data_IF_757982507002
#
_entry.id   IF_757982507002
#
_cell.length_a   1.000
_cell.length_b   1.000
_cell.length_c   1.000
_cell.angle_alpha   90.00
_cell.angle_beta   90.00
_cell.angle_gamma   90.00
#
_symmetry.space_group_name_H-M   'P 1'
#
loop_
_entity.id
_entity.type
_entity.pdbx_description
1 polymer ?
#
# COMPACT_ATOMS: atom_id res chain seq x y z
N UNK A 1 -21.84 1.62 -14.52
CA UNK A 1 -20.93 1.79 -14.16
C UNK A 1 -20.53 0.50 -13.14
N UNK A 2 -19.25 -0.34 -13.61
CA UNK A 2 -19.18 -1.41 -13.00
C UNK A 2 -18.42 -1.31 -11.28
N UNK A 3 -19.38 -1.64 -10.03
CA UNK A 3 -19.09 -1.93 -9.03
C UNK A 3 -18.00 -2.83 -8.91
N UNK A 4 -16.70 -2.93 -8.84
CA UNK A 4 -16.09 -4.49 -8.27
C UNK A 4 -16.31 -4.65 -7.02
N UNK A 5 -17.51 -5.52 -6.60
CA UNK A 5 -17.71 -5.85 -5.51
C UNK A 5 -16.95 -7.01 -5.29
N UNK A 6 -16.02 -7.13 -4.69
CA UNK A 6 -15.34 -8.46 -4.14
C UNK A 6 -16.13 -9.07 -3.55
N UNK A 7 -17.04 -10.00 -3.65
CA UNK A 7 -17.68 -10.98 -2.81
C UNK A 7 -16.41 -12.24 -2.70
N UNK A 8 -15.89 -12.17 -1.35
CA UNK A 8 -15.31 -13.43 -1.48
C UNK A 8 -16.08 -14.60 -0.89
N UNK A 9 -16.87 -14.83 -1.95
CA UNK A 9 -17.39 -16.26 -1.76
C UNK A 9 -16.46 -17.38 -1.94
N UNK A 10 -16.99 -18.17 -1.16
CA UNK A 10 -16.08 -19.56 -0.23
C UNK A 10 -14.63 -18.92 0.36
N UNK A 11 -14.62 -18.94 2.01
CA UNK A 11 -14.08 -19.85 2.75
C UNK A 11 -15.34 -19.21 4.06
N UNK A 12 -15.64 -20.19 4.11
CA UNK A 12 -16.52 -20.99 5.34
C UNK A 12 -15.50 -21.26 6.35
N UNK A 13 -14.63 -20.49 7.35
CA UNK A 13 -14.04 -20.47 8.14
C UNK A 13 -14.98 -20.49 8.92
N UNK A 14 -15.01 -21.79 9.58
CA UNK A 14 -15.82 -22.44 10.80
C UNK A 14 -14.99 -21.54 11.65
N UNK A 15 -15.17 -20.43 12.53
CA UNK A 15 -14.71 -19.96 13.77
C UNK A 15 -15.18 -19.76 14.96
N UNK A 16 -15.03 -21.36 15.57
CA UNK A 16 -15.92 -21.12 16.79
C UNK A 16 -15.20 -20.30 18.02
N UNK A 17 -15.57 -18.73 18.57
CA UNK A 17 -15.18 -18.33 19.53
C UNK A 17 -15.97 -18.90 21.04
N UNK A 18 -15.04 -19.23 21.59
CA UNK A 18 -15.07 -19.74 23.08
C UNK A 18 -15.12 -18.45 23.90
N UNK A 19 -16.78 -18.10 24.25
CA UNK A 19 -17.21 -17.12 24.84
C UNK A 19 -17.23 -17.32 26.48
N UNK A 20 -16.53 -16.43 27.44
CA UNK A 20 -16.04 -16.92 28.91
C UNK A 20 -17.97 -17.22 29.63
N UNK A 21 -18.56 -16.94 29.08
CA UNK A 21 -19.94 -18.11 29.30
C UNK A 21 -20.30 -19.59 29.16
N UNK A 22 -19.15 -19.53 28.24
CA UNK A 22 -18.94 -21.09 27.87
C UNK A 22 -17.34 -21.94 28.14
N UNK A 23 -17.79 -21.66 29.62
CA UNK A 23 -16.51 -22.99 29.67
C UNK A 23 -17.26 -24.37 30.15
N UNK A 24 -15.93 -25.31 29.85
CA UNK A 24 -15.89 -26.39 29.01
C UNK A 24 -15.72 -27.06 28.22
N UNK A 25 -15.01 -27.15 27.30
CA UNK A 25 -14.48 -28.56 26.70
C UNK A 25 -13.32 -27.97 25.87
N UNK A 26 -12.01 -28.24 25.98
CA UNK A 26 -10.71 -29.16 25.86
C UNK A 26 -11.40 -30.65 25.30
N UNK A 27 -10.74 -30.76 24.15
CA UNK A 27 -10.81 -32.37 23.42
C UNK A 27 -11.84 -32.16 22.55
N UNK A 28 -11.94 -32.87 21.72
CA UNK A 28 -13.05 -33.22 20.47
C UNK A 28 -13.84 -31.96 19.96
N UNK A 29 -13.81 -31.56 19.02
CA UNK A 29 -14.98 -30.60 18.07
C UNK A 29 -15.32 -31.36 17.42
N UNK A 30 -16.49 -31.59 17.33
CA UNK A 30 -17.18 -32.55 16.66
C UNK A 30 -18.04 -31.51 15.21
N UNK A 31 -18.11 -32.33 14.25
CA UNK A 31 -18.41 -31.90 12.69
C UNK A 31 -19.82 -30.82 12.99
N UNK A 32 -19.47 -29.64 12.24
CA UNK A 32 -20.22 -28.63 11.84
C UNK A 32 -22.46 -29.05 11.70
N UNK A 33 -22.95 -29.10 12.54
CA UNK A 33 -24.05 -29.55 13.31
C UNK A 33 -25.28 -28.94 12.06
N UNK A 34 -25.31 -29.82 11.19
CA UNK A 34 -26.42 -28.87 9.74
C UNK A 34 -27.66 -28.49 10.14
N UNK A 35 -28.25 -29.28 11.25
CA UNK A 35 -29.64 -29.59 11.21
C UNK A 35 -30.30 -28.20 11.98
N UNK A 36 -29.48 -27.34 12.53
CA UNK A 36 -30.07 -26.21 13.11
C UNK A 36 -28.87 -24.93 13.22
N UNK A 37 -29.64 -23.85 12.93
CA UNK A 37 -28.36 -22.59 12.51
C UNK A 37 -27.88 -22.15 13.98
N UNK A 38 -28.60 -22.22 14.88
CA UNK A 38 -28.51 -22.12 16.63
C UNK A 38 -27.77 -22.58 17.27
N UNK A 39 -27.51 -24.48 16.38
CA UNK A 39 -26.57 -25.07 17.27
C UNK A 39 -24.70 -24.68 16.50
N UNK A 40 -25.18 -24.25 15.70
CA UNK A 40 -23.70 -23.62 14.65
C UNK A 40 -23.40 -22.08 14.29
N UNK A 41 -23.77 -21.32 15.11
CA UNK A 41 -23.36 -19.89 14.51
C UNK A 41 -22.17 -19.66 13.58
N UNK A 42 -22.36 -19.69 12.17
CA UNK A 42 -21.17 -19.22 10.85
C UNK A 42 -21.44 -17.91 11.22
N UNK A 43 -19.90 -17.74 11.57
CA UNK A 43 -19.45 -16.20 11.13
C UNK A 43 -19.12 -16.03 10.53
N UNK A 44 -19.21 -14.80 9.97
CA UNK A 44 -18.56 -14.02 8.56
C UNK A 44 -17.45 -12.79 8.58
N UNK A 45 -16.76 -12.86 8.34
CA UNK A 45 -15.82 -11.80 8.51
C UNK A 45 -15.64 -11.35 7.28
N UNK A 46 -16.14 -9.88 6.86
CA UNK A 46 -16.08 -9.60 5.54
C UNK A 46 -15.08 -7.86 5.53
N UNK A 47 -14.09 -8.45 5.25
CA UNK A 47 -12.85 -7.24 4.96
C UNK A 47 -13.10 -6.27 3.82
N UNK A 48 -13.50 -5.22 3.87
CA UNK A 48 -13.38 -4.88 2.38
C UNK A 48 -12.56 -2.99 2.03
N UNK A 49 -11.74 -3.81 1.14
CA UNK A 49 -10.81 -2.05 0.75
C UNK A 49 -11.55 -1.59 -0.45
N UNK A 50 -11.59 -0.43 -0.42
CA UNK A 50 -11.83 0.56 -1.27
C UNK A 50 -11.08 0.27 -2.56
N UNK A 51 -11.31 0.61 -3.88
CA UNK A 51 -11.19 0.79 -5.23
C UNK A 51 -9.88 1.77 -5.19
N UNK A 52 -9.79 3.02 -4.52
CA UNK A 52 -8.80 4.14 -4.06
C UNK A 52 -7.73 3.35 -3.41
N UNK A 53 -7.85 2.88 -2.50
CA UNK A 53 -7.39 2.25 -1.36
C UNK A 53 -6.71 0.86 -2.03
N UNK A 54 -7.49 0.39 -2.57
CA UNK A 54 -6.36 -0.94 -3.32
C UNK A 54 -5.62 -0.08 -4.56
N UNK A 55 -5.82 0.65 -5.15
CA UNK A 55 -4.42 1.38 -6.37
C UNK A 55 -3.71 2.42 -5.59
N UNK A 56 -3.89 3.10 -4.75
CA UNK A 56 -3.17 4.52 -4.59
C UNK A 56 -2.23 3.95 -3.18
N UNK A 57 -2.41 3.00 -2.20
CA UNK A 57 -1.94 2.50 -1.12
C UNK A 57 -1.48 1.37 -1.06
N UNK A 58 -2.09 0.35 -1.90
CA UNK A 58 -1.20 -1.31 -2.21
C UNK A 58 -0.77 -0.97 -3.28
N UNK A 59 -0.74 0.04 -4.43
CA UNK A 59 -0.61 -0.11 -5.59
C UNK A 59 -1.15 -1.34 -6.57
N UNK A 60 -2.35 -2.43 -6.03
CA UNK A 60 -2.61 -3.20 -6.71
C UNK A 60 -3.57 -3.06 -8.09
N UNK A 61 -3.36 -3.25 -9.07
CA UNK A 61 -3.09 -3.02 -10.48
C UNK A 61 -3.65 -3.77 -11.68
N UNK A 62 -2.96 -5.51 -11.23
CA UNK A 62 -3.07 -6.29 -11.98
C UNK A 62 -3.73 -7.32 -10.58
N UNK A 63 -3.25 -8.74 -11.00
CA UNK A 63 -4.47 -10.02 -10.52
C UNK A 63 -2.93 -10.66 -9.49
N UNK A 64 -1.94 -10.66 -10.40
CA UNK A 64 -0.58 -10.83 -9.71
C UNK A 64 -0.33 -10.04 -9.07
N UNK A 65 -0.29 -8.60 -9.11
CA UNK A 65 0.20 -7.58 -7.85
C UNK A 65 -1.14 -7.88 -6.73
N UNK A 66 -2.04 -8.12 -7.32
CA UNK A 66 -3.31 -8.80 -6.07
C UNK A 66 -2.80 -9.71 -4.94
N UNK A 67 -2.29 -11.13 -5.75
CA UNK A 67 -1.73 -12.53 -5.49
C UNK A 67 -0.55 -12.17 -4.41
N UNK A 68 0.21 -10.76 -4.89
CA UNK A 68 1.25 -11.15 -4.18
C UNK A 68 1.08 -9.66 -2.74
N UNK A 69 0.51 -9.02 -3.02
CA UNK A 69 0.10 -7.97 -1.79
C UNK A 69 -1.21 -8.67 -1.07
N UNK A 70 -2.10 -9.72 -1.27
CA UNK A 70 -3.22 -9.41 -0.63
C UNK A 70 -3.27 -10.04 0.32
N UNK A 71 -2.44 -10.35 1.17
CA UNK A 71 -2.10 -10.89 3.10
C UNK A 71 -1.63 -9.83 3.39
N UNK A 72 -0.49 -9.19 2.93
CA UNK A 72 -0.36 -7.72 3.74
C UNK A 72 -1.52 -6.80 3.69
N UNK A 73 -2.38 -6.26 2.67
CA UNK A 73 -3.31 -5.88 2.54
C UNK A 73 -4.44 -6.40 3.68
N UNK A 74 -4.89 -7.14 3.94
CA UNK A 74 -5.49 -7.81 4.50
C UNK A 74 -5.05 -7.91 6.34
N UNK A 75 -3.86 -8.33 6.10
CA UNK A 75 -3.42 -7.90 7.74
C UNK A 75 -3.23 -6.41 7.98
N UNK A 76 -2.86 -5.77 7.22
CA UNK A 76 -3.09 -4.20 7.90
C UNK A 76 -4.76 -3.84 7.76
N UNK A 77 -5.39 -4.21 6.85
CA UNK A 77 -6.85 -3.72 7.50
C UNK A 77 -7.12 -4.21 8.73
N UNK A 78 -6.79 -5.50 9.40
CA UNK A 78 -7.25 -6.26 10.57
C UNK A 78 -6.76 -5.33 11.75
N UNK A 79 -5.25 -4.68 11.31
CA UNK A 79 -4.24 -4.23 12.70
C UNK A 79 -4.92 -2.77 12.79
N UNK A 80 -5.34 -2.25 11.80
CA UNK A 80 -6.32 -0.96 11.87
C UNK A 80 -7.62 -1.06 12.77
N UNK A 81 -8.53 -1.98 12.63
CA UNK A 81 -9.41 -2.32 13.15
C UNK A 81 -9.21 -2.87 14.58
N UNK A 82 -10.29 -2.65 15.68
CA UNK A 82 -9.47 -2.88 16.91
C UNK A 82 -11.07 -3.12 17.86
N UNK A 83 -11.19 -4.52 18.03
CA UNK A 83 -12.56 -5.35 18.36
C UNK A 83 -12.28 -5.73 19.11
N UNK A 84 -13.19 -5.07 20.55
CA UNK A 84 -12.77 -5.17 22.12
C UNK A 84 -13.83 -5.73 23.14
N UNK A 85 -14.30 -6.52 24.00
CA UNK A 85 -14.85 -6.68 24.57
C UNK A 85 -14.96 -5.25 25.89
N UNK A 86 -16.65 -5.17 26.22
CA UNK A 86 -15.92 -4.16 27.19
C UNK A 86 -15.88 -4.22 28.76
N UNK A 87 -15.45 -3.74 28.92
CA UNK A 87 -14.78 -3.87 30.63
C UNK A 87 -14.94 -2.91 31.79
N UNK A 88 -15.00 -2.72 32.93
CA UNK A 88 -15.48 -1.93 33.56
C UNK A 88 -14.79 -0.82 34.03
N UNK A 89 -13.49 -1.07 33.05
CA UNK A 89 -12.80 0.36 32.73
C UNK A 89 -13.71 1.28 31.98
N UNK A 90 -13.69 2.73 31.94
CA UNK A 90 -14.08 3.97 30.80
C UNK A 90 -13.44 3.84 30.23
N UNK A 91 -12.42 4.07 29.82
CA UNK A 91 -10.94 4.09 29.23
C UNK A 91 -11.53 2.82 28.03
N UNK A 92 -11.85 2.93 26.71
CA UNK A 92 -12.05 1.76 25.94
C UNK A 92 -10.52 1.48 25.50
N UNK A 93 -10.06 2.71 25.36
CA UNK A 93 -8.20 2.14 24.93
C UNK A 93 -7.57 0.86 25.94
N UNK A 94 -8.37 0.48 27.29
CA UNK A 94 -7.61 -0.41 27.59
C UNK A 94 -8.72 -1.82 27.53
N UNK A 95 -9.58 -2.03 27.01
CA UNK A 95 -10.55 -3.18 26.95
C UNK A 95 -9.85 -4.05 26.24
N UNK A 96 -9.73 -5.60 26.63
CA UNK A 96 -9.13 -6.29 26.26
C UNK A 96 -9.29 -6.87 24.58
N UNK A 97 -8.81 -7.32 23.58
CA UNK A 97 -9.42 -7.47 22.66
C UNK A 97 -10.30 -8.67 22.59
N UNK A 98 -11.20 -8.90 21.59
CA UNK A 98 -12.39 -9.70 21.74
C UNK A 98 -11.82 -10.99 21.20
N UNK A 99 -12.14 -12.44 22.21
CA UNK A 99 -11.39 -13.72 21.54
C UNK A 99 -11.68 -14.17 19.62
N UNK A 100 -12.92 -13.33 19.36
CA UNK A 100 -13.27 -14.00 17.68
C UNK A 100 -12.11 -13.04 16.95
N UNK A 101 -11.55 -11.68 17.36
CA UNK A 101 -10.58 -11.27 16.82
C UNK A 101 -9.50 -11.55 17.04
N UNK A 102 -8.87 -12.20 17.67
CA UNK A 102 -7.54 -12.81 18.03
C UNK A 102 -8.21 -14.08 17.25
N UNK A 103 -8.62 -14.92 16.73
CA UNK A 103 -9.02 -16.25 15.67
C UNK A 103 -9.22 -15.20 14.55
N UNK A 104 -9.94 -14.53 14.30
CA UNK A 104 -10.11 -13.50 12.88
C UNK A 104 -8.26 -13.42 12.35
N UNK A 105 -7.36 -12.75 13.36
CA UNK A 105 -5.94 -12.00 13.06
C UNK A 105 -4.87 -13.57 13.02
N UNK A 106 -5.04 -14.34 13.80
CA UNK A 106 -4.55 -15.68 13.86
C UNK A 106 -4.41 -16.23 12.50
N UNK A 107 -6.12 -16.85 12.60
CA UNK A 107 -6.35 -17.11 11.14
C UNK A 107 -5.61 -16.67 9.69
N UNK A 108 -5.68 -15.51 9.74
CA UNK A 108 -4.99 -14.75 8.58
C UNK A 108 -3.78 -14.56 8.43
N UNK A 109 -3.29 -14.50 9.32
CA UNK A 109 -1.39 -14.47 9.43
C UNK A 109 -0.80 -15.67 9.21
N UNK A 110 -1.71 -16.99 9.51
CA UNK A 110 -1.17 -18.25 9.44
C UNK A 110 -1.52 -19.26 7.59
N UNK A 111 -2.93 -18.59 7.29
CA UNK A 111 -3.44 -19.17 5.85
C UNK A 111 -3.08 -18.03 5.23
N UNK A 112 -2.96 -16.93 4.99
CA UNK A 112 -2.51 -15.59 4.32
C UNK A 112 -0.82 -15.54 3.75
N UNK A 113 0.09 -16.31 4.64
CA UNK A 113 1.34 -16.46 4.60
C UNK A 113 2.01 -15.93 2.98
N UNK A 114 1.73 -17.26 2.02
CA UNK A 114 2.08 -17.22 0.88
C UNK A 114 1.93 -16.17 0.30
N UNK A 115 0.78 -15.30 0.58
CA UNK A 115 0.58 -13.89 -0.05
C UNK A 115 0.87 -12.40 0.33
N UNK A 116 2.02 -12.92 1.30
CA UNK A 116 2.36 -11.26 1.78
C UNK A 116 4.13 -11.20 1.09
N UNK A 117 3.78 -10.27 0.54
CA UNK A 117 5.18 -9.72 0.20
C UNK A 117 5.94 -9.06 1.29
N UNK A 118 5.48 -8.28 2.31
CA UNK A 118 6.28 -7.60 3.25
C UNK A 118 7.09 -6.70 2.99
N UNK A 119 6.74 -5.97 1.73
CA UNK A 119 7.13 -5.18 1.29
C UNK A 119 6.53 -3.51 1.28
N UNK A 120 7.44 -2.56 2.36
CA UNK A 120 6.68 -1.61 2.70
C UNK A 120 6.43 -0.59 1.59
N UNK A 121 4.93 -0.60 1.18
CA UNK A 121 4.70 0.20 -0.10
C UNK A 121 5.60 2.02 0.06
N UNK A 122 5.96 2.86 1.17
CA UNK A 122 6.17 3.65 1.37
C UNK A 122 8.23 3.53 1.42
N UNK A 123 9.14 2.05 1.21
CA UNK A 123 10.24 2.18 1.23
C UNK A 123 10.36 1.77 -0.75
N UNK A 124 9.48 1.51 -0.95
CA UNK A 124 9.08 1.50 -2.59
C UNK A 124 9.19 2.50 -3.29
N UNK A 125 8.45 3.56 -2.84
CA UNK A 125 8.35 4.47 -3.79
C UNK A 125 9.30 5.31 -3.07
N UNK A 126 10.36 5.43 -2.00
CA UNK A 126 11.39 6.35 -2.37
C UNK A 126 12.96 5.24 -2.92
N UNK A 127 12.64 4.22 -2.65
CA UNK A 127 13.63 3.43 -3.75
C UNK A 127 13.25 4.16 -5.45
N UNK A 128 12.03 3.95 -5.71
CA UNK A 128 10.99 4.41 -7.50
C UNK A 128 11.61 6.06 -7.18
N UNK A 129 11.71 6.79 -6.39
CA UNK A 129 11.95 8.51 -6.50
C UNK A 129 13.48 8.23 -7.04
N UNK A 130 14.37 7.66 -6.08
CA UNK A 130 15.90 8.30 -6.11
C UNK A 130 16.25 6.81 -7.51
N UNK A 131 15.71 5.99 -7.87
CA UNK A 131 16.02 5.73 -9.50
C UNK A 131 15.98 6.84 -10.26
N UNK A 132 14.61 7.32 -10.48
CA UNK A 132 13.49 8.03 -11.61
C UNK A 132 15.32 9.54 -11.31
N UNK A 133 15.33 9.85 -9.95
CA UNK A 133 16.87 11.27 -10.12
C UNK A 133 17.68 10.72 -10.82
N UNK A 134 18.20 9.56 -10.61
CA UNK A 134 19.40 9.08 -11.06
C UNK A 134 19.32 8.59 -12.88
N UNK A 135 17.91 8.77 -13.28
CA UNK A 135 17.81 8.35 -14.72
C UNK A 135 17.67 9.64 -15.41
N UNK A 136 17.21 10.77 -14.36
CA UNK A 136 16.90 12.28 -15.18
C UNK A 136 18.66 12.90 -15.24
N UNK A 137 19.08 12.87 -14.06
CA UNK A 137 20.49 13.50 -13.82
C UNK A 137 21.65 12.36 -15.16
N UNK A 138 21.45 11.39 -15.46
CA UNK A 138 22.15 10.76 -16.64
C UNK A 138 22.02 11.06 -18.02
N UNK A 139 20.06 11.78 -18.06
CA UNK A 139 19.89 12.29 -19.01
C UNK A 139 20.13 13.34 -19.55
N UNK A 140 19.74 14.09 -18.04
CA UNK A 140 21.08 15.69 -18.72
C UNK A 140 22.23 15.79 -18.89
N UNK A 141 22.83 14.95 -18.19
CA UNK A 141 24.74 14.83 -18.51
C UNK A 141 25.05 14.17 -20.22
N UNK A 142 23.62 13.83 -20.51
CA UNK A 142 23.58 12.84 -22.09
C UNK A 142 23.58 14.10 -23.02
N UNK A 143 22.28 14.83 -23.03
CA UNK A 143 22.16 15.70 -23.81
C UNK A 143 22.86 17.07 -23.51
N UNK A 144 23.82 16.98 -22.73
CA UNK A 144 24.56 18.56 -22.47
C UNK A 144 26.00 17.79 -23.46
N UNK A 145 26.22 16.52 -23.17
CA UNK A 145 27.22 15.87 -24.08
C UNK A 145 27.37 16.26 -25.43
N UNK A 146 25.83 15.95 -26.19
CA UNK A 146 25.33 15.92 -27.04
C UNK A 146 25.41 17.16 -27.70
N UNK A 147 25.04 18.24 -27.07
CA UNK A 147 25.37 20.02 -27.54
C UNK A 147 26.41 20.45 -27.23
N UNK A 148 27.30 19.91 -26.57
CA UNK A 148 28.81 20.28 -26.62
C UNK A 148 29.27 19.38 -27.71
N UNK A 149 28.92 18.29 -28.17
CA UNK A 149 29.57 18.55 -29.79
C UNK A 149 28.65 18.18 -30.84
N UNK A 150 27.72 18.77 -30.98
CA UNK A 150 26.93 19.93 -32.02
C UNK A 150 27.77 21.53 -32.01
N UNK A 151 28.47 21.84 -30.88
CA UNK A 151 29.11 22.53 -31.02
C UNK A 151 30.06 23.13 -31.04
N UNK A 152 30.79 21.23 -31.38
CA UNK A 152 31.98 21.61 -31.35
C UNK A 152 33.52 21.92 -29.85
N UNK A 153 32.67 21.53 -29.15
CA UNK A 153 33.13 21.92 -27.70
C UNK A 153 34.10 20.75 -27.31
N UNK A 154 35.55 20.99 -26.90
CA UNK A 154 36.40 20.20 -26.87
C UNK A 154 36.43 19.39 -25.29
N UNK A 155 36.65 18.51 -24.81
CA UNK A 155 36.61 17.82 -23.39
C UNK A 155 37.41 18.62 -22.47
N UNK A 156 38.45 19.16 -22.35
CA UNK A 156 38.63 20.13 -21.72
C UNK A 156 37.96 21.41 -21.21
N UNK A 157 36.87 21.82 -21.91
CA UNK A 157 36.31 22.70 -21.82
C UNK A 157 34.42 22.70 -21.33
N UNK A 158 33.84 21.23 -21.10
CA UNK A 158 32.79 20.69 -20.68
C UNK A 158 32.00 21.39 -19.63
N UNK A 159 33.10 21.68 -18.57
CA UNK A 159 32.73 22.16 -17.21
C UNK A 159 32.93 23.51 -17.40
N UNK A 160 33.23 24.45 -18.52
CA UNK A 160 32.93 25.44 -18.57
C UNK A 160 31.39 25.68 -19.45
N UNK A 161 31.24 24.70 -20.12
CA UNK A 161 30.30 24.57 -20.95
C UNK A 161 29.20 24.36 -20.18
N UNK A 162 29.07 23.39 -19.23
CA UNK A 162 27.91 23.08 -18.36
C UNK A 162 27.49 24.33 -17.61
N UNK A 163 28.69 24.91 -17.32
CA UNK A 163 27.93 26.01 -15.95
C UNK A 163 27.63 27.14 -17.02
N UNK A 164 28.09 27.52 -18.34
CA UNK A 164 26.96 28.44 -19.08
C UNK A 164 25.68 27.95 -19.84
N UNK A 165 25.81 26.76 -19.91
CA UNK A 165 24.31 26.05 -20.20
C UNK A 165 23.26 26.00 -18.84
N UNK A 166 23.95 26.15 -17.59
CA UNK A 166 23.07 26.18 -16.93
C UNK A 166 22.65 27.25 -16.51
N UNK A 167 23.56 28.38 -16.59
CA UNK A 167 23.28 29.83 -16.98
C UNK A 167 22.19 30.01 -17.22
N UNK A 168 22.14 29.78 -19.11
CA UNK A 168 21.48 30.06 -19.69
C UNK A 168 19.59 29.91 -19.83
N UNK A 169 19.83 28.40 -19.21
CA UNK A 169 18.65 27.52 -18.46
C UNK A 169 17.68 28.86 -17.13
N UNK A 170 18.56 29.14 -16.62
CA UNK A 170 18.25 29.73 -15.60
C UNK A 170 17.65 30.96 -16.28
N UNK A 171 18.08 31.79 -16.81
CA UNK A 171 18.00 33.05 -17.58
C UNK A 171 16.34 32.60 -18.19
N UNK A 172 16.53 31.44 -18.75
CA UNK A 172 15.07 31.17 -19.79
C UNK A 172 14.16 30.83 -18.82
N UNK A 173 14.17 30.46 -17.56
CA UNK A 173 13.19 30.22 -16.62
C UNK A 173 12.64 31.54 -15.81
N UNK A 174 13.60 32.74 -15.60
CA UNK A 174 13.59 34.04 -15.26
C UNK A 174 12.91 35.07 -16.39
N UNK A 175 12.97 34.67 -17.23
CA UNK A 175 12.59 35.35 -18.76
C UNK A 175 10.79 34.77 -18.99
N UNK A 176 10.65 33.58 -18.26
CA UNK A 176 8.96 33.11 -17.70
C UNK A 176 8.71 32.29 -17.07
N UNK A 177 8.55 32.66 -15.70
CA UNK A 177 8.79 32.10 -14.90
C UNK A 177 7.14 31.42 -14.22
N UNK A 178 6.15 31.98 -14.88
CA UNK A 178 4.74 31.40 -14.98
C UNK A 178 4.52 29.70 -15.86
N UNK A 179 5.22 29.63 -16.65
CA UNK A 179 5.40 28.94 -17.28
C UNK A 179 6.18 28.00 -16.99
N UNK A 180 7.55 28.24 -16.71
CA UNK A 180 8.18 27.10 -15.67
C UNK A 180 7.50 26.50 -14.32
N UNK A 181 6.29 27.61 -13.76
CA UNK A 181 6.01 27.40 -12.13
C UNK A 181 4.83 25.92 -12.92
N UNK A 182 3.91 26.48 -13.54
CA UNK A 182 2.99 25.10 -14.66
C UNK A 182 3.67 24.24 -14.72
N UNK A 183 4.58 23.66 -15.17
CA UNK A 183 5.36 22.42 -15.63
C UNK A 183 6.01 22.12 -14.61
N UNK A 184 6.10 22.72 -13.16
CA UNK A 184 7.31 22.37 -12.47
C UNK A 184 5.84 21.91 -11.45
N UNK A 185 4.83 22.47 -11.06
CA UNK A 185 3.53 21.90 -10.58
C UNK A 185 2.78 20.80 -11.05
N UNK A 186 3.12 20.20 -12.68
CA UNK A 186 2.76 19.15 -13.01
C UNK A 186 3.75 17.99 -13.00
N UNK A 187 5.07 18.35 -13.20
CA UNK A 187 5.92 17.67 -12.65
C UNK A 187 5.74 17.24 -11.27
N UNK A 188 5.68 17.96 -10.57
CA UNK A 188 5.53 17.39 -9.00
C UNK A 188 4.64 16.40 -8.24
N UNK A 189 2.66 17.29 -9.02
CA UNK A 189 1.69 16.18 -9.59
C UNK A 189 2.20 14.46 -10.00
N UNK A 190 3.21 14.26 -10.73
CA UNK A 190 3.81 13.37 -11.59
C UNK A 190 4.47 12.82 -10.20
N UNK A 191 4.79 13.17 -9.35
CA UNK A 191 5.81 12.57 -7.95
C UNK A 191 5.56 12.78 -6.45
N UNK A 192 4.58 13.77 -6.60
CA UNK A 192 3.96 14.31 -5.36
C UNK A 192 1.99 13.48 -5.27
N UNK A 193 2.70 12.10 -4.86
CA UNK A 193 1.86 10.88 -4.48
C UNK A 193 0.56 11.82 -3.49
N UNK A 194 -0.47 12.12 -3.79
CA UNK A 194 -1.31 12.37 -2.27
C UNK A 194 -1.00 11.71 -1.60
N UNK A 195 -0.90 12.37 -0.08
CA UNK A 195 -0.99 12.01 1.02
C UNK A 195 -2.49 12.11 1.30
N UNK A 196 -3.59 11.13 0.97
CA UNK A 196 -4.59 10.84 1.51
C UNK A 196 -5.31 9.44 1.48
#
# INVERSE_FOLDING_TARGET
>A
MRQLMLCVSCLAIGIAISDPAYSQATTNQETLVRDCPADSPIWRVEIRAGKQHLKTRWRISSWRDLDTRFGDTVNESLNAIRYVVPSDDSNRSRWPEAPLWQAVRQEVSEDLFEMRNFADPDLIKSVQRDEHDKLLAQQMTGLLSTRAAILGIVSAEIRDFAHATGKEMAYTIEANPDHFTKKLASAAGRYHIQDN
#
